data_IF_848661534344
#
_entry.id   IF_848661534344
#
_cell.length_a   1.000
_cell.length_b   1.000
_cell.length_c   1.000
_cell.angle_alpha   90.00
_cell.angle_beta   90.00
_cell.angle_gamma   90.00
#
_symmetry.space_group_name_H-M   'P 1'
#
loop_
_entity.id
_entity.type
_entity.pdbx_description
1 polymer ?
#
# COMPACT_ATOMS: atom_id res chain seq x y z
N UNK A 1 16.34 -0.10 14.88
CA UNK A 1 14.96 -0.35 15.48
C UNK A 1 14.52 -0.34 14.23
N UNK A 2 13.52 -1.70 14.76
CA UNK A 2 12.45 -2.42 13.95
C UNK A 2 11.86 -1.64 12.73
N UNK A 3 10.72 -0.68 13.26
CA UNK A 3 10.01 -0.04 12.25
C UNK A 3 11.03 0.44 11.47
N UNK A 4 12.42 1.10 11.14
CA UNK A 4 13.36 1.33 10.21
C UNK A 4 13.80 0.28 9.34
N UNK A 5 14.05 -0.94 9.99
CA UNK A 5 14.36 -2.11 8.96
C UNK A 5 13.05 -2.84 8.23
N UNK A 6 12.18 -2.64 8.54
CA UNK A 6 10.43 -2.81 8.18
C UNK A 6 10.28 -1.60 7.23
N UNK A 7 10.65 -0.59 7.24
CA UNK A 7 10.45 0.58 6.18
C UNK A 7 11.05 -0.06 4.83
N UNK A 8 12.93 -0.19 5.49
CA UNK A 8 13.62 -0.18 4.57
C UNK A 8 12.97 -1.68 3.70
N UNK A 9 12.50 -2.67 4.39
CA UNK A 9 11.68 -3.62 3.13
C UNK A 9 10.64 -3.28 2.76
N UNK A 10 9.72 -2.71 3.01
CA UNK A 10 8.77 -1.97 1.72
C UNK A 10 9.15 -0.88 1.12
N UNK A 11 10.23 -0.37 1.39
CA UNK A 11 10.73 0.86 0.03
C UNK A 11 11.64 -0.26 -0.66
N UNK A 12 12.33 -1.15 -0.40
CA UNK A 12 12.71 -2.16 -1.38
C UNK A 12 11.60 -2.70 -2.59
N UNK A 13 10.26 -3.49 -1.88
CA UNK A 13 9.48 -3.99 -2.40
C UNK A 13 8.71 -3.11 -3.16
N UNK A 14 8.50 -1.62 -2.74
CA UNK A 14 7.99 -0.56 -3.77
C UNK A 14 8.45 -0.49 -5.05
N UNK A 15 9.57 -0.44 -4.95
CA UNK A 15 11.10 -0.25 -5.90
C UNK A 15 10.91 -1.08 -7.35
N UNK A 16 10.88 -2.71 -6.58
CA UNK A 16 10.94 -3.69 -7.60
C UNK A 16 9.82 -4.16 -7.68
N UNK A 17 9.10 -3.75 -7.07
CA UNK A 17 7.27 -4.81 -7.24
C UNK A 17 5.92 -3.59 -6.90
N UNK A 18 5.99 -2.39 -7.36
CA UNK A 18 5.07 -1.41 -7.20
C UNK A 18 3.44 -2.46 -6.96
N UNK A 19 3.32 -3.04 -8.00
CA UNK A 19 1.80 -3.69 -7.85
C UNK A 19 2.09 -4.57 -6.97
N UNK A 20 2.39 -5.47 -6.50
CA UNK A 20 2.56 -6.35 -5.21
C UNK A 20 2.30 -6.06 -4.03
N UNK A 21 3.20 -4.44 -3.92
CA UNK A 21 3.47 -3.48 -2.74
C UNK A 21 2.02 -3.06 -2.41
N UNK A 22 1.72 -2.53 -3.18
CA UNK A 22 0.14 -1.75 -3.33
C UNK A 22 -1.06 -3.52 -2.84
N UNK A 23 -0.84 -4.46 -3.43
CA UNK A 23 -1.88 -5.46 -3.21
C UNK A 23 -1.49 -5.65 -1.83
N UNK A 24 -0.48 -6.13 -1.38
CA UNK A 24 -0.04 -6.52 0.05
C UNK A 24 -0.60 -5.45 0.98
N UNK A 25 -0.12 -4.47 1.10
CA UNK A 25 -0.69 -3.68 1.76
C UNK A 25 -2.37 -3.20 2.11
N UNK A 26 -3.50 -3.38 0.73
CA UNK A 26 -4.58 -3.56 0.90
C UNK A 26 -4.90 -5.04 1.36
N UNK A 27 -4.65 -6.18 1.33
CA UNK A 27 -4.78 -7.36 1.97
C UNK A 27 -4.31 -7.37 3.46
N UNK A 28 -3.72 -7.03 3.40
CA UNK A 28 -3.02 -6.74 5.29
C UNK A 28 -4.37 -6.00 6.00
N UNK A 29 -4.89 -4.73 5.55
CA UNK A 29 -5.34 -3.89 6.09
C UNK A 29 -6.93 -3.90 5.55
N UNK A 30 -7.61 -4.67 4.80
CA UNK A 30 -8.71 -4.99 4.55
C UNK A 30 -8.80 -6.57 4.64
N UNK A 31 -8.22 -7.58 5.59
CA UNK A 31 -8.50 -8.93 5.18
C UNK A 31 -8.83 -9.66 3.85
N UNK A 32 -8.50 -9.00 2.57
CA UNK A 32 -8.32 -10.00 1.32
C UNK A 32 -7.31 -10.37 0.90
N UNK A 33 -7.63 -12.03 0.85
CA UNK A 33 -6.66 -12.85 0.33
C UNK A 33 -6.97 -13.08 -1.23
N UNK A 34 -7.85 -12.89 -1.55
CA UNK A 34 -8.71 -12.98 -3.34
C UNK A 34 -7.36 -12.17 -4.31
N UNK A 35 -6.62 -13.00 -5.07
CA UNK A 35 -6.17 -11.97 -6.31
C UNK A 35 -6.64 -11.24 -7.18
N UNK A 36 -7.86 -11.49 -7.69
CA UNK A 36 -8.52 -11.32 -8.57
C UNK A 36 -9.28 -9.71 -7.40
N UNK A 37 -9.45 -9.92 -6.77
CA UNK A 37 -10.22 -8.98 -6.42
C UNK A 37 -9.40 -7.66 -5.80
N UNK A 38 -8.36 -8.01 -5.59
CA UNK A 38 -6.81 -7.37 -5.42
C UNK A 38 -6.32 -6.78 -6.54
N UNK A 39 -6.13 -7.31 -7.82
CA UNK A 39 -6.13 -6.60 -9.60
C UNK A 39 -7.20 -5.88 -9.65
N UNK A 40 -8.52 -6.11 -8.78
CA UNK A 40 -9.01 -5.08 -9.74
C UNK A 40 -9.45 -3.88 -8.50
N UNK A 41 -9.04 -3.92 -7.40
CA UNK A 41 -8.55 -3.10 -6.27
C UNK A 41 -7.45 -2.04 -6.94
N UNK A 42 -6.64 -2.71 -7.25
CA UNK A 42 -5.27 -1.89 -7.69
C UNK A 42 -5.18 -1.41 -9.25
N UNK A 43 -5.72 -1.27 -10.22
CA UNK A 43 -6.19 -1.05 -11.32
C UNK A 43 -7.60 0.30 -11.01
N UNK A 44 -8.35 -0.21 -10.25
CA UNK A 44 -9.23 1.33 -9.65
C UNK A 44 -7.83 2.39 -9.08
N UNK A 45 -7.10 1.94 -8.16
CA UNK A 45 -6.19 3.09 -7.26
C UNK A 45 -5.46 3.45 -8.54
N UNK A 46 -4.83 2.50 -9.30
CA UNK A 46 -4.06 3.51 -10.66
C UNK A 46 -4.22 4.72 -11.18
N UNK A 47 -5.80 4.64 -11.36
CA UNK A 47 -6.52 5.71 -11.98
C UNK A 47 -7.13 7.00 -11.23
N UNK A 48 -7.25 6.53 -9.51
CA UNK A 48 -7.72 7.39 -8.87
C UNK A 48 -6.81 8.40 -8.34
N UNK A 49 -7.47 9.42 -8.15
CA UNK A 49 -6.46 10.72 -7.62
C UNK A 49 -6.24 10.44 -6.47
N UNK A 50 -6.56 9.54 -5.34
CA UNK A 50 -6.27 9.18 -4.11
C UNK A 50 -4.48 8.77 -3.60
N UNK A 51 -4.07 9.12 -2.91
CA UNK A 51 -2.72 8.30 -2.69
C UNK A 51 -3.13 6.72 -1.69
N UNK A 52 -2.18 6.44 -1.58
CA UNK A 52 -2.47 5.07 -0.39
C UNK A 52 -2.58 5.44 0.94
N UNK A 53 -1.86 6.75 1.15
CA UNK A 53 -1.93 6.41 3.03
C UNK A 53 -2.68 8.09 2.76
N UNK A 54 -3.77 7.99 3.51
CA UNK A 54 -5.08 8.63 3.86
C UNK A 54 -4.67 10.14 4.13
N UNK A 55 -4.65 11.23 3.94
CA UNK A 55 -4.78 12.53 4.43
C UNK A 55 -4.84 12.87 5.55
N UNK A 56 -5.54 11.75 6.35
CA UNK A 56 -5.78 12.00 7.87
C UNK A 56 -4.19 12.36 8.87
N UNK A 57 -3.28 11.41 8.10
CA UNK A 57 -2.17 11.40 8.85
C UNK A 57 -1.63 13.01 8.97
N UNK A 58 -1.70 13.70 7.51
CA UNK A 58 -0.87 15.03 7.09
C UNK A 58 -1.72 16.02 8.60
N UNK A 59 -3.21 15.65 8.54
CA UNK A 59 -3.41 16.94 9.76
C UNK A 59 -2.88 16.40 11.19
N UNK A 60 -2.02 15.05 11.26
CA UNK A 60 -1.66 15.29 12.92
C UNK A 60 0.13 15.51 12.64
N UNK A 61 0.33 15.62 11.62
CA UNK A 61 2.13 16.48 11.33
C UNK A 61 1.87 17.92 11.63
N UNK A 62 1.10 18.67 12.47
CA UNK A 62 0.92 20.13 12.66
C UNK A 62 1.02 20.05 14.27
#
# INVERSE_FOLDING_TARGET
>A
MKWKEYKEKLEELEKEDYENYIKAIISIEKGIDDEKVLDSIYNEYLNSPCNLLNDMFDEMLI
#
